data_IF_740419153223
#
_entry.id   IF_740419153223
#
_cell.length_a   1.000
_cell.length_b   1.000
_cell.length_c   1.000
_cell.angle_alpha   90.00
_cell.angle_beta   90.00
_cell.angle_gamma   90.00
#
_symmetry.space_group_name_H-M   'P 1'
#
loop_
_entity.id
_entity.type
_entity.pdbx_description
1 polymer ?
#
# COMPACT_ATOMS: atom_id res chain seq x y z
N UNK A 1 3.37 -8.88 0.95
CA UNK A 1 2.10 -9.21 2.40
C UNK A 1 1.74 -8.62 3.30
N UNK A 2 2.99 -8.02 3.84
CA UNK A 2 2.69 -7.71 5.17
C UNK A 2 1.85 -5.70 4.98
N UNK A 3 2.69 -5.25 4.09
CA UNK A 3 2.28 -3.80 3.47
C UNK A 3 0.64 -4.01 2.59
N UNK A 4 0.07 -4.63 2.42
CA UNK A 4 -1.33 -5.25 2.50
C UNK A 4 -2.23 -5.10 3.17
N UNK A 5 -1.76 -5.60 4.22
CA UNK A 5 -2.46 -5.80 5.68
C UNK A 5 -2.28 -4.82 6.35
N UNK A 6 -1.11 -4.23 6.36
CA UNK A 6 -1.21 -2.47 6.98
C UNK A 6 -1.87 -1.57 6.16
N UNK A 7 -2.34 -1.88 5.06
CA UNK A 7 -3.03 -0.70 3.93
C UNK A 7 -2.02 0.18 3.28
N UNK A 8 -0.74 0.10 2.94
CA UNK A 8 0.23 0.72 2.35
C UNK A 8 1.55 1.07 3.64
N UNK A 9 1.29 0.68 4.76
CA UNK A 9 2.44 0.68 6.22
C UNK A 9 3.57 0.65 5.44
N UNK A 10 4.74 1.41 5.82
CA UNK A 10 5.85 1.53 5.69
C UNK A 10 6.79 0.09 6.62
N UNK A 11 7.46 -0.53 6.09
CA UNK A 11 8.12 -1.88 6.45
C UNK A 11 9.11 -1.58 7.29
N UNK A 12 9.16 -2.34 8.64
CA UNK A 12 10.34 -2.30 9.95
C UNK A 12 9.65 -0.80 10.39
N UNK A 13 8.64 0.55 10.50
CA UNK A 13 8.57 1.17 10.70
C UNK A 13 9.65 2.20 11.88
N UNK A 14 9.92 3.40 11.67
CA UNK A 14 11.33 3.94 12.58
C UNK A 14 12.34 3.09 12.84
N UNK A 15 13.09 2.08 12.18
CA UNK A 15 14.10 1.54 12.61
C UNK A 15 14.36 1.76 10.78
N UNK A 16 16.16 2.49 11.36
CA UNK A 16 16.93 2.55 10.48
C UNK A 16 17.93 1.36 9.25
N UNK A 17 18.12 1.87 8.27
CA UNK A 17 18.47 0.90 7.31
C UNK A 17 19.86 0.04 8.04
N UNK A 18 20.33 1.02 8.67
CA UNK A 18 21.63 0.80 9.23
C UNK A 18 21.52 -0.51 10.11
N UNK A 19 20.42 -0.77 10.92
CA UNK A 19 20.45 -1.09 12.17
C UNK A 19 19.43 -2.55 11.67
N UNK A 20 18.65 -2.68 10.43
CA UNK A 20 17.90 -3.20 10.15
C UNK A 20 18.62 -4.70 9.74
N UNK A 21 19.94 -4.85 9.19
CA UNK A 21 20.48 -6.03 8.88
C UNK A 21 21.11 -6.61 10.93
N UNK A 22 21.13 -5.60 11.04
CA UNK A 22 21.54 -6.81 12.33
C UNK A 22 20.34 -6.90 13.10
N UNK A 23 19.30 -6.53 13.38
CA UNK A 23 18.09 -6.90 13.73
C UNK A 23 17.41 -8.41 12.77
N UNK A 24 17.34 -8.82 11.39
CA UNK A 24 17.11 -9.63 10.33
C UNK A 24 18.02 -10.63 10.90
N UNK A 25 19.42 -10.50 11.14
CA UNK A 25 20.57 -11.63 11.34
C UNK A 25 20.21 -12.17 12.89
N UNK A 26 19.30 -11.47 13.67
CA UNK A 26 19.33 -11.76 15.10
C UNK A 26 17.74 -12.25 15.19
N UNK A 27 16.78 -12.59 13.86
CA UNK A 27 16.11 -13.03 13.15
C UNK A 27 15.02 -12.52 13.74
N UNK A 28 14.65 -11.06 14.12
CA UNK A 28 13.62 -10.05 14.34
C UNK A 28 12.75 -9.87 12.77
N UNK A 29 11.22 -9.90 12.98
CA UNK A 29 10.54 -9.88 12.16
C UNK A 29 9.24 -9.29 12.52
N UNK A 30 8.56 -8.21 11.40
CA UNK A 30 7.69 -7.51 11.68
C UNK A 30 6.67 -8.05 12.36
N UNK A 31 5.92 -7.50 13.44
CA UNK A 31 4.15 -8.13 13.87
C UNK A 31 3.50 -8.13 13.66
N UNK A 32 2.89 -8.98 13.88
CA UNK A 32 1.26 -9.00 12.93
C UNK A 32 1.01 -7.95 13.02
N UNK A 33 0.00 -7.75 11.72
CA UNK A 33 -0.84 -6.37 10.99
C UNK A 33 -2.08 -6.89 12.26
N UNK A 34 -2.64 -5.53 12.69
CA UNK A 34 -4.10 -5.19 13.17
C UNK A 34 -5.51 -6.37 12.81
N UNK A 35 -5.70 -6.30 10.90
CA UNK A 35 -6.74 -6.64 10.32
C UNK A 35 -6.06 -7.99 9.83
N UNK A 36 -4.44 -8.19 10.03
CA UNK A 36 -4.72 -9.26 9.86
C UNK A 36 -4.55 -10.78 10.39
N UNK A 37 -5.46 -11.87 10.18
CA UNK A 37 -5.74 -13.44 11.09
C UNK A 37 -4.33 -13.48 11.05
N UNK A 38 -4.44 -15.00 12.31
CA UNK A 38 -3.22 -15.32 12.18
C UNK A 38 -2.69 -16.38 11.32
N UNK A 39 -3.37 -17.01 10.45
CA UNK A 39 -3.02 -18.22 9.75
C UNK A 39 -2.06 -17.21 8.15
N UNK A 40 -3.10 -15.99 8.18
CA UNK A 40 -1.93 -15.22 6.82
C UNK A 40 -0.22 -14.78 7.79
N UNK A 41 -0.46 -14.24 9.00
CA UNK A 41 0.72 -13.77 9.88
C UNK A 41 1.55 -15.07 9.72
N UNK A 42 1.02 -16.50 9.79
CA UNK A 42 2.00 -17.36 9.81
C UNK A 42 2.73 -18.13 8.24
N UNK A 43 1.67 -17.65 7.36
CA UNK A 43 2.20 -17.49 5.99
C UNK A 43 3.71 -16.68 5.46
N UNK A 44 3.12 -15.44 6.13
CA UNK A 44 4.46 -14.40 6.48
C UNK A 44 5.67 -14.76 6.83
N UNK A 45 5.15 -15.68 8.47
CA UNK A 45 6.53 -16.05 8.86
C UNK A 45 7.18 -16.61 8.00
N UNK A 46 6.24 -18.03 7.60
CA UNK A 46 6.87 -18.77 6.47
C UNK A 46 7.59 -18.35 5.01
N UNK A 47 7.40 -17.77 4.73
CA UNK A 47 7.83 -16.04 3.71
C UNK A 47 9.20 -16.05 4.10
N UNK A 48 9.66 -15.70 5.46
CA UNK A 48 10.41 -14.65 6.41
C UNK A 48 11.56 -16.35 6.78
N UNK A 49 11.36 -17.42 6.61
CA UNK A 49 12.22 -18.17 6.89
C UNK A 49 13.73 -17.79 6.58
N UNK A 50 14.01 -18.01 7.46
CA UNK A 50 16.21 -18.05 7.74
C UNK A 50 16.50 -18.58 6.65
N UNK A 51 16.22 -20.06 6.65
CA UNK A 51 16.62 -21.13 5.64
C UNK A 51 15.65 -20.71 4.20
N UNK A 52 16.26 -20.37 2.99
CA UNK A 52 15.21 -20.40 1.92
C UNK A 52 14.46 -21.53 1.32
N UNK A 53 15.18 -22.44 1.28
CA UNK A 53 14.84 -23.67 0.92
C UNK A 53 13.44 -24.49 1.76
N UNK A 54 13.08 -23.67 2.76
CA UNK A 54 12.09 -23.89 3.69
C UNK A 54 10.66 -22.91 3.39
N UNK A 55 11.23 -21.69 2.83
CA UNK A 55 10.26 -20.48 2.36
C UNK A 55 9.30 -21.41 1.43
N UNK A 56 7.97 -21.19 1.47
CA UNK A 56 6.66 -22.10 0.23
C UNK A 56 7.32 -21.17 -1.13
N UNK A 57 6.95 -22.10 -1.62
CA UNK A 57 6.83 -21.34 -3.52
C UNK A 57 5.49 -20.72 -2.94
N UNK A 58 5.47 -20.09 -4.51
CA UNK A 58 4.00 -19.37 -5.24
C UNK A 58 3.30 -20.16 -5.67
N UNK A 59 3.28 -21.69 -5.95
CA UNK A 59 2.56 -22.35 -5.70
C UNK A 59 1.89 -22.41 -4.70
N UNK A 60 2.60 -22.98 -4.14
CA UNK A 60 1.52 -23.51 -2.09
C UNK A 60 1.36 -22.50 -1.44
N UNK A 61 1.66 -21.02 -1.84
CA UNK A 61 0.88 -19.61 -1.34
C UNK A 61 -0.08 -19.26 -2.10
N UNK A 62 -0.49 -20.03 -3.71
CA UNK A 62 -1.50 -19.86 -4.63
C UNK A 62 -2.49 -20.95 -3.83
N UNK A 63 -2.44 -22.19 -4.04
CA UNK A 63 -3.19 -22.71 -3.21
C UNK A 63 -3.65 -22.58 -1.98
N UNK A 64 -2.56 -22.02 -0.67
CA UNK A 64 -3.15 -21.79 0.67
C UNK A 64 -3.94 -20.41 0.25
N UNK A 65 -3.71 -19.22 -0.11
CA UNK A 65 -4.43 -18.49 -0.15
C UNK A 65 -5.82 -18.67 -1.05
N UNK A 66 -6.26 -19.69 -1.84
CA UNK A 66 -6.69 -19.89 -1.92
C UNK A 66 -8.02 -20.79 -1.41
N UNK A 67 -7.56 -21.29 -0.32
CA UNK A 67 -8.39 -22.01 0.00
C UNK A 67 -9.12 -20.89 1.45
N UNK A 68 -8.14 -20.08 2.18
CA UNK A 68 -7.75 -19.13 2.86
C UNK A 68 -9.36 -18.40 2.56
N UNK A 69 -9.38 -17.94 1.00
CA UNK A 69 -10.10 -17.13 0.69
C UNK A 69 -11.67 -17.39 0.26
N UNK A 70 -11.69 -19.14 0.30
CA UNK A 70 -12.66 -19.83 -0.05
C UNK A 70 -13.94 -19.83 1.70
N UNK A 71 -12.82 -19.99 2.48
CA UNK A 71 -13.10 -20.18 3.50
C UNK A 71 -13.87 -18.68 4.40
N UNK A 72 -13.45 -17.74 3.74
CA UNK A 72 -13.68 -16.43 4.11
C UNK A 72 -14.51 -15.70 3.40
N UNK A 73 -15.40 -16.25 2.48
CA UNK A 73 -16.19 -15.67 1.49
C UNK A 73 -17.06 -15.00 1.77
N UNK A 74 -17.48 -15.19 3.08
CA UNK A 74 -18.55 -14.71 4.13
C UNK A 74 -18.63 -13.68 5.05
N UNK A 75 -16.91 -13.12 5.55
CA UNK A 75 -16.74 -12.20 6.30
C UNK A 75 -17.18 -10.80 5.45
N UNK A 76 -17.39 -9.32 6.56
CA UNK A 76 -17.51 -8.54 5.54
C UNK A 76 -15.89 -8.09 5.02
N UNK A 77 -16.26 -6.76 4.62
CA UNK A 77 -14.77 -6.11 3.91
C UNK A 77 -14.76 -4.97 5.07
N UNK A 78 -13.11 -4.75 5.75
CA UNK A 78 -12.62 -4.24 6.18
C UNK A 78 -13.18 -2.34 6.27
N UNK A 79 -13.72 -2.10 7.47
CA UNK A 79 -13.78 -0.65 7.33
C UNK A 79 -12.93 0.30 7.69
N UNK A 80 -12.83 1.23 5.92
CA UNK A 80 -11.91 2.05 6.08
C UNK A 80 -12.26 3.45 6.77
N UNK A 81 -13.41 3.30 6.94
CA UNK A 81 -14.02 4.92 8.19
C UNK A 81 -13.51 5.12 9.31
N UNK A 82 -13.09 3.87 9.64
CA UNK A 82 -12.38 3.82 10.92
C UNK A 82 -10.78 4.31 11.24
N UNK A 83 -10.64 5.35 12.54
CA UNK A 83 -9.25 5.37 12.70
C UNK A 83 -8.15 4.73 12.10
N UNK A 84 -7.27 4.62 10.78
CA UNK A 84 -5.87 3.74 10.55
C UNK A 84 -5.66 4.04 11.90
N UNK A 85 -5.06 2.51 12.56
CA UNK A 85 -4.17 2.72 13.68
C UNK A 85 -2.72 2.67 12.88
N UNK A 86 -2.08 3.63 13.10
CA UNK A 86 -1.12 3.80 12.22
C UNK A 86 0.03 2.82 13.40
N UNK A 87 0.87 2.07 12.55
CA UNK A 87 1.44 0.76 12.79
C UNK A 87 3.08 1.50 13.36
N UNK A 88 2.99 1.73 15.00
CA UNK A 88 3.92 2.01 15.49
C UNK A 88 4.59 0.85 16.11
N UNK A 89 5.58 0.25 16.29
CA UNK A 89 6.36 -0.20 16.83
C UNK A 89 7.16 0.71 18.10
N UNK A 90 7.22 0.42 18.88
CA UNK A 90 7.44 1.38 20.45
C UNK A 90 9.12 1.57 20.09
N UNK A 91 9.39 2.46 19.49
CA UNK A 91 10.78 2.86 19.27
C UNK A 91 11.06 4.21 19.34
N UNK A 92 11.71 5.25 20.09
CA UNK A 92 12.02 6.68 19.79
C UNK A 92 12.38 7.38 18.83
N UNK A 93 11.44 8.08 18.38
CA UNK A 93 11.56 8.37 16.88
C UNK A 93 12.83 9.16 17.17
N UNK A 94 13.44 8.89 15.96
CA UNK A 94 14.47 9.74 15.15
C UNK A 94 14.03 10.39 13.73
N UNK A 95 13.55 11.87 13.71
CA UNK A 95 12.89 12.19 12.40
C UNK A 95 14.05 12.18 11.64
N UNK A 96 12.89 11.33 10.41
CA UNK A 96 13.61 11.44 8.90
C UNK A 96 12.71 12.45 8.39
N UNK A 97 13.02 13.03 7.47
CA UNK A 97 12.84 14.13 6.96
C UNK A 97 12.94 13.49 4.99
N UNK A 98 12.30 12.52 4.12
CA UNK A 98 11.92 12.24 3.16
C UNK A 98 11.09 13.38 2.32
N UNK A 99 12.22 14.15 1.78
CA UNK A 99 11.87 14.86 0.52
C UNK A 99 10.92 13.74 -0.60
N UNK A 100 9.85 14.29 -0.84
CA UNK A 100 8.80 13.39 -2.19
C UNK A 100 9.34 14.35 -3.35
N UNK A 101 10.08 13.62 -4.27
CA UNK A 101 10.07 13.77 -5.72
C UNK A 101 9.03 13.81 -6.34
N UNK A 102 8.32 14.41 -7.15
CA UNK A 102 7.20 13.69 -8.24
C UNK A 102 7.50 13.33 -8.71
N UNK A 103 7.25 11.76 -9.23
CA UNK A 103 7.35 11.35 -10.39
C UNK A 103 6.21 10.16 -10.61
N UNK A 104 5.21 11.48 -11.64
CA UNK A 104 4.00 11.15 -12.33
C UNK A 104 4.47 10.59 -13.80
N UNK A 105 4.50 9.34 -13.56
CA UNK A 105 4.33 8.98 -15.34
C UNK A 105 3.48 8.99 -15.77
N UNK A 106 1.67 9.48 -15.68
CA UNK A 106 1.03 9.77 -16.18
C UNK A 106 0.66 11.02 -16.48
N UNK A 107 1.33 11.45 -17.27
CA UNK A 107 0.70 12.86 -18.33
C UNK A 107 0.36 12.36 -19.33
N UNK A 108 -1.18 12.99 -19.66
CA UNK A 108 -2.29 12.95 -20.87
C UNK A 108 -1.24 13.78 -22.22
N UNK A 109 -0.87 12.96 -23.25
CA UNK A 109 -0.07 14.07 -24.27
C UNK A 109 -1.65 14.44 -25.43
N UNK A 110 -1.40 15.54 -25.65
CA UNK A 110 -2.32 16.37 -26.35
C UNK A 110 -2.16 15.76 -27.72
N UNK A 111 -3.51 15.40 -28.42
CA UNK A 111 -3.76 14.88 -29.63
C UNK A 111 -4.66 16.10 -30.19
N UNK A 112 -3.76 16.10 -31.59
CA UNK A 112 -4.42 16.91 -32.71
C UNK A 112 -5.64 16.73 -33.37
N UNK A 113 -6.04 17.52 -33.76
CA UNK A 113 -7.18 17.55 -34.99
C UNK A 113 -8.48 18.44 -34.09
N UNK A 114 -8.58 19.79 -34.19
CA UNK A 114 -9.89 20.52 -34.34
C UNK A 114 -10.92 19.75 -35.78
N UNK A 115 -12.00 20.13 -35.87
CA UNK A 115 -12.17 21.25 -36.75
C UNK A 115 -13.69 21.87 -36.14
N UNK A 116 -13.95 23.53 -36.22
CA UNK A 116 -14.68 24.55 -36.82
C UNK A 116 -15.92 24.37 -36.00
N UNK A 117 -16.03 25.53 -35.01
CA UNK A 117 -17.56 26.11 -35.22
C UNK A 117 -17.49 27.34 -34.71
N UNK A 118 -17.98 28.49 -35.39
CA UNK A 118 -17.59 30.14 -35.79
C UNK A 118 -17.85 30.92 -34.00
N UNK A 119 -17.59 31.59 -33.75
CA UNK A 119 -17.29 32.69 -33.25
C UNK A 119 -18.88 33.84 -33.01
N UNK A 120 -19.20 33.54 -32.09
CA UNK A 120 -20.15 34.94 -32.21
C UNK A 120 -20.06 36.12 -31.03
N UNK A 121 -19.71 36.91 -31.22
CA UNK A 121 -19.57 37.64 -29.47
C UNK A 121 -20.54 38.16 -29.02
N UNK A 122 -20.81 37.85 -27.68
CA UNK A 122 -21.50 38.57 -26.56
C UNK A 122 -21.52 40.10 -27.00
N UNK A 123 -22.33 41.05 -27.17
CA UNK A 123 -22.56 42.47 -26.62
C UNK A 123 -23.33 42.24 -25.55
N UNK A 124 -23.30 43.03 -24.43
CA UNK A 124 -23.92 43.47 -23.31
C UNK A 124 -24.64 44.87 -23.69
N UNK A 125 -25.94 45.07 -23.82
CA UNK A 125 -26.61 45.96 -23.04
C UNK A 125 -27.10 47.37 -23.78
N UNK A 126 -28.04 47.49 -24.12
CA UNK A 126 -28.80 48.91 -23.77
C UNK A 126 -30.06 48.76 -24.83
N UNK A 127 -31.25 48.65 -23.67
CA UNK A 127 -32.71 49.55 -24.25
C UNK A 127 -32.65 51.03 -24.44
N UNK A 128 -33.32 51.40 -25.68
CA UNK A 128 -34.11 52.86 -25.35
C UNK A 128 -35.12 52.89 -26.84
N UNK A 129 -36.41 53.11 -26.74
CA UNK A 129 -37.74 53.83 -27.20
C UNK A 129 -37.88 53.63 -28.87
#
# INVERSE_FOLDING_TARGET
>A
MWEIFTLGGSPYPGIPVEELFKLLKEGHRMDKPANCTNELYMMMRDCWHAVPSQRPTFKQLVEDLDRILTLTTNEEYLDLSQPLEQYSPSYPDTRSSCSSGDDSVFSPDPMPYEPCLAQFPHINGTVKT
#
